data_IF_100583077630
#
_entry.id   IF_100583077630
#
_cell.length_a   1.000
_cell.length_b   1.000
_cell.length_c   1.000
_cell.angle_alpha   90.00
_cell.angle_beta   90.00
_cell.angle_gamma   90.00
#
_symmetry.space_group_name_H-M   'P 1'
#
loop_
_entity.id
_entity.type
_entity.pdbx_description
1 polymer ?
#
# COMPACT_ATOMS: atom_id res chain seq x y z
N UNK A 1 38.21 -1.40 -8.66
CA UNK A 1 37.76 -0.44 -9.24
C UNK A 1 35.80 -0.11 -9.05
N UNK A 2 34.98 0.27 -8.27
CA UNK A 2 33.69 -0.04 -7.95
C UNK A 2 33.40 0.57 -8.94
N UNK A 3 32.31 0.33 -9.80
CA UNK A 3 31.92 1.11 -11.12
C UNK A 3 30.44 1.81 -10.15
N UNK A 4 30.54 3.16 -10.32
CA UNK A 4 29.52 4.17 -10.34
C UNK A 4 28.25 3.76 -10.19
N UNK A 5 28.02 2.64 -10.86
CA UNK A 5 25.98 2.54 -11.61
C UNK A 5 25.42 1.72 -10.24
N UNK A 6 25.87 0.85 -9.72
CA UNK A 6 25.27 -0.12 -8.74
C UNK A 6 24.64 0.29 -7.85
N UNK A 7 25.09 1.55 -7.25
CA UNK A 7 24.00 2.00 -5.94
C UNK A 7 22.46 2.25 -6.27
N UNK A 8 22.07 2.79 -7.21
CA UNK A 8 21.10 3.53 -7.86
C UNK A 8 20.18 2.60 -7.71
N UNK A 9 19.94 1.33 -9.09
CA UNK A 9 19.60 0.27 -9.41
C UNK A 9 19.09 -0.64 -8.50
N UNK A 10 17.82 -0.97 -8.32
CA UNK A 10 17.71 -1.93 -7.46
C UNK A 10 17.78 -3.09 -8.15
N UNK A 11 18.49 -3.99 -8.03
CA UNK A 11 18.60 -5.88 -8.32
C UNK A 11 16.47 -6.07 -8.49
N UNK A 12 16.34 -5.94 -9.89
CA UNK A 12 14.66 -5.62 -9.89
C UNK A 12 13.67 -5.99 -8.87
N UNK A 13 12.89 -5.76 -8.58
CA UNK A 13 11.94 -6.23 -7.80
C UNK A 13 11.45 -7.32 -8.37
N UNK A 14 11.17 -8.54 -7.59
CA UNK A 14 10.90 -9.72 -7.94
C UNK A 14 9.24 -9.94 -7.93
N UNK A 15 8.44 -9.01 -8.25
CA UNK A 15 7.42 -8.79 -8.82
C UNK A 15 6.32 -7.13 -8.39
N UNK A 16 6.74 -6.83 -9.38
CA UNK A 16 5.91 -5.52 -9.73
C UNK A 16 4.03 -6.21 -10.02
N UNK A 17 3.52 -5.97 -9.58
CA UNK A 17 2.12 -6.52 -10.17
C UNK A 17 1.72 -5.37 -11.73
N UNK A 18 1.22 -6.36 -12.68
CA UNK A 18 1.00 -6.26 -14.08
C UNK A 18 -0.07 -4.74 -14.13
N UNK A 19 -0.30 -3.77 -14.85
CA UNK A 19 -0.91 -3.26 -14.86
C UNK A 19 -2.50 -2.99 -14.63
N UNK A 20 -2.79 -4.53 -15.20
CA UNK A 20 -4.08 -4.42 -14.74
C UNK A 20 -4.51 -4.55 -12.73
N UNK A 21 -3.73 -5.18 -12.30
CA UNK A 21 -3.74 -5.70 -11.11
C UNK A 21 -3.54 -4.41 -10.35
N UNK A 22 -2.99 -3.45 -10.43
CA UNK A 22 -2.53 -2.11 -9.92
C UNK A 22 -3.91 -1.18 -9.74
N UNK A 23 -4.31 -1.38 -11.33
CA UNK A 23 -5.65 -0.32 -11.62
C UNK A 23 -6.92 -1.19 -10.79
N UNK A 24 -6.70 -2.39 -10.65
CA UNK A 24 -8.00 -3.12 -9.60
C UNK A 24 -8.02 -2.25 -8.44
N UNK A 25 -6.74 -2.43 -8.06
CA UNK A 25 -6.47 -2.00 -6.54
C UNK A 25 -6.46 -0.42 -6.44
N UNK A 26 -6.78 0.10 -7.47
CA UNK A 26 -6.91 1.69 -7.21
C UNK A 26 -8.37 2.15 -7.51
N UNK A 27 -8.76 1.32 -8.42
CA UNK A 27 -10.23 1.68 -8.47
C UNK A 27 -10.87 0.80 -7.26
N UNK A 28 -10.89 -0.09 -7.20
CA UNK A 28 -11.24 -0.79 -5.56
C UNK A 28 -11.10 0.12 -4.16
N UNK A 29 -10.09 0.81 -4.01
CA UNK A 29 -9.74 2.07 -2.84
C UNK A 29 -10.58 3.21 -3.31
N UNK A 30 -10.21 3.41 -4.82
CA UNK A 30 -11.56 4.59 -5.29
C UNK A 30 -12.80 4.71 -4.40
N UNK A 31 -13.44 3.43 -5.28
CA UNK A 31 -14.84 2.87 -5.34
C UNK A 31 -14.89 2.71 -3.44
N UNK A 32 -14.22 2.48 -2.84
CA UNK A 32 -14.53 2.19 -0.69
C UNK A 32 -14.46 3.20 -0.11
N UNK A 33 -13.27 4.21 -0.37
CA UNK A 33 -14.10 6.03 -0.19
C UNK A 33 -14.61 6.46 -0.71
N UNK A 34 -15.19 6.65 -2.32
CA UNK A 34 -16.34 6.97 -2.16
C UNK A 34 -18.06 6.56 -1.71
N UNK A 35 -17.60 5.07 -1.78
CA UNK A 35 -19.06 4.37 -0.56
C UNK A 35 -18.99 4.90 0.49
N UNK A 36 -17.94 5.07 1.21
CA UNK A 36 -17.89 5.58 2.88
C UNK A 36 -17.64 6.97 2.74
N UNK A 37 -17.25 7.83 1.76
CA UNK A 37 -17.68 9.42 2.07
C UNK A 37 -19.74 9.30 1.62
N UNK A 38 -20.50 9.07 0.73
CA UNK A 38 -22.16 9.07 0.32
C UNK A 38 -22.58 8.03 1.78
N UNK A 39 -22.01 7.18 2.04
CA UNK A 39 -22.64 6.40 3.85
C UNK A 39 -22.85 7.94 4.57
N UNK A 40 -21.64 8.29 5.28
CA UNK A 40 -21.52 9.31 5.76
C UNK A 40 -22.52 10.69 5.39
N UNK A 41 -22.88 11.03 4.03
CA UNK A 41 -23.57 12.17 3.81
C UNK A 41 -25.04 11.45 3.69
N UNK A 42 -25.27 10.33 3.69
CA UNK A 42 -26.84 10.05 4.12
C UNK A 42 -27.20 9.84 5.63
N UNK A 43 -26.73 9.82 6.51
CA UNK A 43 -26.93 9.77 7.89
C UNK A 43 -27.11 8.63 8.62
N UNK A 44 -27.04 7.65 7.91
CA UNK A 44 -27.67 6.42 7.95
C UNK A 44 -26.36 5.39 8.34
N UNK A 45 -26.33 5.69 9.88
CA UNK A 45 -25.00 5.97 10.54
C UNK A 45 -25.42 4.61 11.89
N UNK A 46 -26.27 4.26 12.05
CA UNK A 46 -26.40 3.57 12.51
C UNK A 46 -25.57 1.93 13.49
N UNK A 47 -25.58 1.36 12.47
CA UNK A 47 -24.84 0.68 12.08
C UNK A 47 -23.17 0.90 12.70
N UNK A 48 -22.84 2.01 12.13
CA UNK A 48 -21.11 2.78 12.25
C UNK A 48 -20.95 2.81 13.65
N UNK A 49 -22.39 3.57 14.52
CA UNK A 49 -21.93 3.86 15.68
C UNK A 49 -22.56 2.92 17.12
N UNK A 50 -22.98 1.35 16.33
CA UNK A 50 -23.23 -0.27 16.87
C UNK A 50 -22.39 -1.02 16.91
N UNK A 51 -21.27 -0.57 16.07
CA UNK A 51 -19.91 -1.70 15.33
C UNK A 51 -18.91 -0.44 16.09
N UNK A 52 -18.98 0.98 16.70
CA UNK A 52 -17.90 1.40 17.25
C UNK A 52 -18.26 1.55 19.08
N UNK A 53 -19.67 1.03 19.32
CA UNK A 53 -19.78 0.31 20.95
C UNK A 53 -19.08 -1.13 20.70
N UNK A 54 -19.44 -2.05 20.16
CA UNK A 54 -19.12 -3.42 20.15
C UNK A 54 -17.20 -3.17 20.24
N UNK A 55 -16.54 -2.52 19.55
CA UNK A 55 -15.22 -2.36 19.31
C UNK A 55 -14.51 -1.52 20.17
N UNK A 56 -15.22 -0.42 20.91
CA UNK A 56 -14.58 0.29 22.32
C UNK A 56 -15.14 0.07 23.68
N UNK A 57 -16.07 -0.71 24.21
CA UNK A 57 -16.42 -1.36 25.13
C UNK A 57 -16.58 -2.59 25.39
N UNK A 58 -15.00 -2.56 25.90
CA UNK A 58 -14.36 -3.85 26.20
C UNK A 58 -14.19 -3.83 27.46
N UNK A 59 -14.07 -5.46 28.20
CA UNK A 59 -14.13 -5.74 29.96
C UNK A 59 -12.81 -4.95 29.88
N UNK A 60 -12.71 -4.32 31.02
CA UNK A 60 -11.30 -3.85 32.00
C UNK A 60 -10.03 -5.05 31.73
N UNK A 61 -10.41 -6.28 32.40
CA UNK A 61 -9.55 -7.12 32.30
C UNK A 61 -8.84 -6.95 30.50
N UNK A 62 -9.44 -6.93 29.83
CA UNK A 62 -9.39 -7.05 28.05
C UNK A 62 -8.19 -5.87 27.85
N UNK A 63 -8.85 -5.00 28.23
CA UNK A 63 -8.38 -3.21 28.19
C UNK A 63 -7.21 -3.24 28.67
N UNK A 64 -6.47 -3.64 29.66
CA UNK A 64 -5.48 -3.67 30.51
C UNK A 64 -3.95 -4.43 29.27
N UNK A 65 -4.54 -5.39 28.55
CA UNK A 65 -3.26 -5.83 27.58
C UNK A 65 -3.69 -5.16 26.07
N UNK A 66 -5.21 -4.80 25.88
CA UNK A 66 -4.98 -4.09 24.47
C UNK A 66 -4.70 -2.78 24.29
N UNK A 67 -4.82 -1.87 26.01
CA UNK A 67 -4.51 -0.43 25.53
C UNK A 67 -2.85 -0.44 25.07
N UNK A 68 -2.37 -0.98 25.79
CA UNK A 68 -0.48 -1.14 25.87
C UNK A 68 -0.28 -1.54 24.38
N UNK A 69 -0.98 -2.59 24.00
CA UNK A 69 -0.61 -2.83 22.19
C UNK A 69 -1.19 -2.10 21.82
N UNK A 70 -2.20 -1.30 21.49
CA UNK A 70 -2.75 -0.30 20.70
C UNK A 70 -1.90 0.49 20.80
N UNK A 71 -1.54 1.12 21.89
CA UNK A 71 -0.37 2.33 21.55
C UNK A 71 1.19 1.73 20.84
N UNK A 72 1.20 0.77 20.23
CA UNK A 72 2.46 0.56 19.48
C UNK A 72 1.73 0.71 17.73
N UNK A 73 0.56 1.17 17.67
CA UNK A 73 -0.02 1.60 16.48
C UNK A 73 -0.13 3.26 16.59
N UNK A 74 0.52 3.69 17.62
CA UNK A 74 0.56 5.41 17.71
C UNK A 74 1.44 5.89 16.74
N UNK A 75 1.60 6.80 16.58
CA UNK A 75 2.73 7.41 15.46
C UNK A 75 4.29 7.07 16.07
N UNK A 76 4.29 7.10 17.46
CA UNK A 76 5.97 6.23 17.59
C UNK A 76 6.16 4.78 17.04
N UNK A 77 5.06 4.39 17.60
CA UNK A 77 5.02 2.57 17.02
C UNK A 77 5.41 2.65 15.48
N UNK A 78 4.14 3.42 14.49
CA UNK A 78 4.27 3.69 13.42
C UNK A 78 5.88 3.88 12.97
N UNK A 79 6.61 4.80 13.81
CA UNK A 79 8.57 5.17 13.12
C UNK A 79 9.17 4.19 13.70
N UNK A 80 9.13 3.51 14.47
CA UNK A 80 9.93 1.69 14.62
C UNK A 80 9.49 1.34 13.36
N UNK A 81 8.53 0.77 13.28
CA UNK A 81 8.13 0.09 12.07
C UNK A 81 8.40 0.27 10.70
N UNK A 82 8.54 2.29 10.29
CA UNK A 82 9.09 2.50 9.28
C UNK A 82 10.87 1.99 9.41
N UNK A 83 10.97 2.58 10.53
CA UNK A 83 12.36 2.57 9.90
C UNK A 83 13.16 1.05 10.39
N UNK A 84 12.32 0.08 10.50
CA UNK A 84 12.70 -1.26 10.33
C UNK A 84 12.58 -1.48 9.20
N UNK A 85 11.51 -1.51 8.62
CA UNK A 85 11.39 -1.45 7.00
C UNK A 85 12.44 -0.85 6.63
N UNK A 86 13.17 0.40 6.81
CA UNK A 86 13.93 1.34 5.53
C UNK A 86 15.07 0.10 5.88
N UNK A 87 15.59 0.08 7.32
CA UNK A 87 16.91 -0.61 7.37
C UNK A 87 17.10 -2.30 6.92
N UNK A 88 15.23 -3.08 6.68
CA UNK A 88 15.77 -4.29 5.94
C UNK A 88 15.66 -3.64 4.83
N UNK A 89 15.03 -2.91 4.01
CA UNK A 89 15.03 -2.73 2.32
C UNK A 89 16.56 -2.11 2.15
N UNK A 90 17.62 -1.05 2.92
CA UNK A 90 18.62 -0.97 2.98
C UNK A 90 19.61 -2.09 2.82
N UNK A 91 19.38 -3.04 3.90
CA UNK A 91 20.32 -4.03 4.34
C UNK A 91 20.42 -5.19 2.66
N UNK A 92 18.63 -5.55 2.44
CA UNK A 92 18.44 -5.93 1.45
C UNK A 92 19.29 -5.63 0.18
N UNK A 93 20.32 -4.44 -0.07
CA UNK A 93 20.08 -3.81 -1.25
C UNK A 93 19.32 -3.41 -2.45
N UNK A 94 18.17 -3.12 -1.83
CA UNK A 94 17.14 -2.80 -2.55
C UNK A 94 17.06 -1.23 -3.84
N UNK A 95 18.46 -0.75 -3.04
CA UNK A 95 18.62 0.59 -3.39
C UNK A 95 17.23 1.70 -2.82
N UNK A 96 17.36 3.04 -3.63
CA UNK A 96 16.42 3.70 -2.85
C UNK A 96 15.21 4.06 -2.92
N UNK A 97 14.87 3.20 -3.91
CA UNK A 97 13.36 3.37 -4.72
C UNK A 97 12.20 2.78 -4.19
N UNK A 98 12.34 1.55 -3.29
CA UNK A 98 11.18 1.36 -2.26
C UNK A 98 11.03 2.20 -0.92
N UNK A 99 11.94 3.11 -0.84
CA UNK A 99 12.13 4.20 0.01
C UNK A 99 10.98 5.55 -0.45
N UNK A 100 11.67 5.87 -1.89
CA UNK A 100 11.13 6.57 -2.13
C UNK A 100 9.69 6.64 -2.29
N UNK A 101 9.09 5.22 -3.12
CA UNK A 101 7.81 4.74 -3.25
C UNK A 101 6.96 4.84 -1.34
N UNK A 102 7.54 4.43 -0.82
CA UNK A 102 7.03 4.02 0.58
C UNK A 102 6.70 5.87 0.71
N UNK A 103 7.61 6.70 0.18
CA UNK A 103 7.39 8.02 1.10
C UNK A 103 6.41 8.84 0.63
N UNK A 104 6.51 8.42 -0.93
CA UNK A 104 5.39 8.98 -2.24
C UNK A 104 3.84 8.81 -1.26
N UNK A 105 3.71 7.55 -1.25
CA UNK A 105 2.58 6.79 -1.22
C UNK A 105 2.21 7.17 0.67
N UNK A 106 3.10 7.94 1.19
CA UNK A 106 2.49 7.98 2.29
C UNK A 106 2.19 9.88 2.89
N UNK A 107 2.85 10.37 1.76
CA UNK A 107 2.88 11.79 1.87
C UNK A 107 1.56 12.45 1.09
N UNK A 108 1.38 11.62 0.19
CA UNK A 108 -0.11 11.59 -0.83
C UNK A 108 -1.07 11.33 -0.13
N UNK A 109 -1.20 9.98 0.45
CA UNK A 109 -2.14 9.09 1.52
C UNK A 109 -2.21 10.49 2.39
N UNK A 110 -1.48 10.54 3.28
CA UNK A 110 -1.91 11.95 4.60
C UNK A 110 -2.26 13.35 3.57
N UNK A 111 -2.04 13.74 2.65
CA UNK A 111 -2.75 14.94 1.91
C UNK A 111 -4.14 14.65 1.69
N UNK A 112 -4.07 13.95 1.15
CA UNK A 112 -5.76 12.92 0.52
C UNK A 112 -6.62 12.73 1.59
N UNK A 113 -6.63 12.23 2.83
CA UNK A 113 -6.86 12.08 4.05
C UNK A 113 -7.36 13.56 4.64
N UNK A 114 -6.50 14.15 5.16
CA UNK A 114 -6.80 15.54 5.26
C UNK A 114 -7.18 16.71 4.61
N UNK A 115 -7.45 16.48 3.17
CA UNK A 115 -8.19 17.36 2.45
C UNK A 115 -9.70 17.18 2.37
N UNK A 116 -9.86 15.41 2.85
CA UNK A 116 -10.68 14.62 2.84
C UNK A 116 -11.68 14.89 4.31
N UNK A 117 -10.52 15.40 5.46
CA UNK A 117 -11.46 15.37 6.35
C UNK A 117 -11.80 17.06 6.76
N UNK A 118 -11.30 18.26 6.05
CA UNK A 118 -11.73 19.50 6.25
C UNK A 118 -12.87 19.53 4.99
N UNK A 119 -13.29 18.73 4.35
CA UNK A 119 -14.50 18.67 3.34
C UNK A 119 -15.50 17.69 4.62
N UNK A 120 -15.59 16.99 4.94
CA UNK A 120 -15.94 16.10 5.93
C UNK A 120 -16.80 16.50 7.08
N UNK A 121 -15.96 16.95 7.47
CA UNK A 121 -16.48 17.69 9.16
C UNK A 121 -17.31 17.00 10.29
N UNK A 122 -16.68 15.39 10.00
CA UNK A 122 -17.29 14.47 11.17
C UNK A 122 -16.86 15.07 12.27
N UNK A 123 -17.35 15.08 13.47
CA UNK A 123 -17.23 14.90 15.13
C UNK A 123 -16.69 13.89 15.58
N UNK A 124 -15.85 13.46 16.16
CA UNK A 124 -15.20 11.89 16.73
C UNK A 124 -16.12 11.89 18.15
N UNK A 125 -16.09 9.93 17.98
CA UNK A 125 -16.94 9.04 18.61
C UNK A 125 -17.16 9.88 19.84
N UNK A 126 -15.84 10.14 20.54
CA UNK A 126 -15.24 10.31 22.17
C UNK A 126 -16.08 11.94 22.37
N UNK A 127 -16.10 12.81 21.58
CA UNK A 127 -17.04 13.70 21.39
C UNK A 127 -18.60 14.06 21.59
N UNK A 128 -18.98 12.67 21.12
CA UNK A 128 -20.48 12.86 20.79
C UNK A 128 -21.40 11.74 21.36
N UNK A 129 -20.38 10.50 21.62
CA UNK A 129 -21.00 9.41 21.77
C UNK A 129 -20.85 9.47 23.32
N UNK A 130 -22.43 9.02 23.92
CA UNK A 130 -22.24 9.24 25.62
C UNK A 130 -21.48 7.55 26.05
N UNK A 131 -20.93 7.67 26.85
CA UNK A 131 -19.99 6.47 27.28
C UNK A 131 -18.85 6.30 26.34
N UNK A 132 -18.34 6.94 25.24
CA UNK A 132 -17.52 6.63 24.40
C UNK A 132 -16.05 6.42 25.58
N UNK A 133 -15.22 5.58 25.00
CA UNK A 133 -14.00 5.27 26.31
C UNK A 133 -13.11 5.84 24.99
N UNK A 134 -12.19 7.14 25.34
CA UNK A 134 -10.75 7.38 24.98
C UNK A 134 -9.62 7.08 25.74
N UNK A 135 -9.07 6.33 24.38
CA UNK A 135 -7.87 5.42 25.25
C UNK A 135 -6.42 6.12 25.10
N UNK A 136 -6.68 7.32 24.47
CA UNK A 136 -5.28 8.20 24.30
C UNK A 136 -5.24 9.89 24.75
N UNK A 137 -4.44 10.59 24.32
CA UNK A 137 -4.42 11.97 23.56
C UNK A 137 -5.77 11.80 22.93
N UNK A 138 -6.54 13.08 23.45
CA UNK A 138 -7.38 13.94 22.61
C UNK A 138 -6.64 13.91 21.13
N UNK A 139 -7.63 13.42 20.16
CA UNK A 139 -6.76 13.86 18.80
C UNK A 139 -7.45 15.64 17.75
N UNK A 140 -6.95 15.76 17.24
CA UNK A 140 -7.18 17.50 16.58
C UNK A 140 -8.00 16.89 15.65
N UNK A 141 -8.57 17.75 15.14
CA UNK A 141 -9.53 18.21 13.79
C UNK A 141 -10.48 16.75 13.36
N UNK A 142 -11.45 16.70 12.60
CA UNK A 142 -12.17 15.81 12.57
C UNK A 142 -11.93 14.13 12.04
N UNK A 143 -12.72 13.15 12.25
CA UNK A 143 -12.69 11.86 12.33
C UNK A 143 -12.63 11.48 10.91
N UNK A 144 -13.77 11.99 10.19
CA UNK A 144 -13.48 10.66 8.67
C UNK A 144 -12.67 12.10 7.51
N UNK A 145 -11.87 10.88 6.89
CA UNK A 145 -11.32 9.51 7.01
C UNK A 145 -10.14 9.26 8.10
N UNK A 146 -9.89 8.23 8.57
CA UNK A 146 -8.85 7.92 9.47
C UNK A 146 -7.21 8.42 8.77
N UNK A 147 -6.70 9.30 8.82
CA UNK A 147 -5.45 9.60 8.00
C UNK A 147 -4.15 8.22 8.55
N UNK A 148 -4.23 8.00 9.65
CA UNK A 148 -2.85 6.59 10.41
C UNK A 148 -3.76 5.59 9.19
N UNK A 149 -4.88 5.02 9.08
CA UNK A 149 -5.38 4.18 8.14
C UNK A 149 -4.97 4.28 6.47
N UNK A 150 -5.21 5.38 6.36
CA UNK A 150 -4.68 5.96 4.62
C UNK A 150 -3.15 5.74 4.92
N UNK A 151 -2.34 6.45 5.40
CA UNK A 151 -1.07 6.19 5.23
C UNK A 151 -0.15 4.78 5.19
N UNK A 152 -0.71 3.88 6.42
CA UNK A 152 -0.14 2.77 7.00
C UNK A 152 -0.83 1.48 5.18
N UNK A 153 -1.60 1.81 5.62
CA UNK A 153 -2.30 0.77 3.81
C UNK A 153 -1.60 1.28 2.40
N UNK A 154 -1.35 2.78 2.31
CA UNK A 154 -1.00 3.32 1.31
C UNK A 154 0.71 2.77 0.70
N UNK A 155 1.51 2.70 1.95
CA UNK A 155 2.81 2.40 2.24
C UNK A 155 3.21 1.08 2.13
N UNK A 156 1.68 0.36 2.40
CA UNK A 156 2.15 -1.17 2.21
C UNK A 156 1.92 -1.51 1.55
N UNK A 157 0.93 -1.33 0.76
CA UNK A 157 0.51 -1.55 -0.91
C UNK A 157 1.70 -1.46 -2.05
N UNK A 158 2.37 -0.08 -1.67
CA UNK A 158 3.59 0.28 -2.34
C UNK A 158 4.86 -0.47 -2.21
N UNK A 159 4.84 -0.92 -0.73
CA UNK A 159 5.62 -1.95 -0.63
C UNK A 159 5.88 -3.41 -0.64
N UNK A 160 4.69 -4.32 -1.20
CA UNK A 160 4.39 -4.98 -1.37
C UNK A 160 5.67 -5.99 -2.47
N UNK A 161 6.18 -5.05 -3.58
CA UNK A 161 6.71 -5.63 -4.67
C UNK A 161 8.22 -5.77 -4.20
N UNK A 162 8.61 -5.27 -3.04
CA UNK A 162 9.77 -5.07 -2.63
C UNK A 162 10.28 -6.52 -1.11
N UNK A 163 9.24 -6.55 -0.86
CA UNK A 163 8.91 -7.59 0.63
C UNK A 163 8.72 -9.12 -0.03
N UNK A 164 9.12 -10.09 0.87
CA UNK A 164 8.97 -11.40 0.71
C UNK A 164 7.24 -11.55 0.97
N UNK A 165 6.74 -12.84 0.65
CA UNK A 165 5.32 -12.98 1.30
C UNK A 165 4.84 -13.10 2.62
N UNK A 166 6.04 -13.46 3.33
CA UNK A 166 5.60 -13.34 4.48
C UNK A 166 5.36 -12.02 5.73
N UNK A 167 6.24 -11.07 4.83
CA UNK A 167 6.74 -9.42 5.26
C UNK A 167 5.14 -8.97 4.65
N UNK A 168 5.00 -9.11 3.41
CA UNK A 168 3.86 -8.05 2.89
C UNK A 168 2.38 -9.13 3.24
N UNK A 169 2.04 -10.41 4.23
CA UNK A 169 0.96 -10.86 4.89
C UNK A 169 0.76 -9.84 6.30
N UNK A 170 2.23 -9.99 7.33
CA UNK A 170 2.28 -9.18 8.14
C UNK A 170 2.18 -7.92 8.10
N UNK A 171 2.65 -6.62 6.92
CA UNK A 171 1.85 -6.35 6.80
C UNK A 171 0.91 -5.29 6.13
N UNK A 172 -0.11 -6.38 5.78
CA UNK A 172 -1.35 -6.22 5.45
C UNK A 172 -2.10 -6.34 6.96
N UNK A 173 -1.46 -7.63 7.83
CA UNK A 173 -2.15 -7.62 9.27
C UNK A 173 -2.02 -6.24 9.96
N UNK A 174 -0.95 -5.81 9.86
CA UNK A 174 -0.25 -4.60 10.43
C UNK A 174 -1.60 -3.24 10.40
N UNK A 175 -1.70 -3.39 8.57
CA UNK A 175 -2.76 -2.15 8.42
C UNK A 175 -3.76 -2.62 9.43
N UNK A 176 -4.37 -3.69 8.85
CA UNK A 176 -5.72 -3.95 9.72
C UNK A 176 -6.04 -3.74 11.43
N UNK A 177 -5.13 -4.15 12.15
CA UNK A 177 -4.25 -3.70 13.64
C UNK A 177 -4.51 -2.47 13.70
N UNK A 178 -3.65 -1.91 13.05
CA UNK A 178 -3.79 -0.06 12.96
C UNK A 178 -4.95 0.55 12.26
N UNK A 179 -6.02 0.34 11.56
CA UNK A 179 -7.76 0.39 11.63
C UNK A 179 -8.14 0.12 13.05
N UNK A 180 -8.15 -1.12 13.46
CA UNK A 180 -9.08 -1.54 14.81
C UNK A 180 -8.68 -0.97 15.86
N UNK A 181 -7.16 -0.46 15.72
CA UNK A 181 -6.49 0.08 16.76
C UNK A 181 -7.31 1.66 17.84
N UNK A 182 -7.77 2.20 15.85
CA UNK A 182 -8.15 3.32 15.91
C UNK A 182 -9.89 4.00 16.57
N UNK A 183 -10.56 2.56 16.30
CA UNK A 183 -11.68 2.32 16.50
C UNK A 183 -11.81 2.04 18.25
N UNK A 184 -11.07 1.55 18.26
CA UNK A 184 -10.27 1.30 19.87
C UNK A 184 -9.90 2.06 20.85
N UNK A 185 -9.47 2.91 20.16
CA UNK A 185 -9.10 4.39 21.17
C UNK A 185 -9.56 5.20 21.16
N UNK A 186 -10.57 5.12 20.46
CA UNK A 186 -12.12 5.71 20.72
C UNK A 186 -12.08 6.90 19.80
N UNK A 187 -11.17 7.15 18.73
CA UNK A 187 -10.83 8.18 18.05
C UNK A 187 -11.49 8.26 16.40
N UNK A 188 -11.96 7.30 16.43
CA UNK A 188 -12.86 7.35 14.49
C UNK A 188 -13.83 5.98 14.71
N UNK A 189 -14.67 6.32 13.96
CA UNK A 189 -15.61 4.82 13.41
C UNK A 189 -15.34 3.97 12.92
N UNK A 190 -15.83 2.97 12.54
CA UNK A 190 -15.62 1.78 11.52
C UNK A 190 -15.36 2.17 10.00
N UNK A 191 -16.33 3.39 9.63
CA UNK A 191 -16.29 4.01 8.77
C UNK A 191 -15.38 4.72 7.64
N UNK A 192 -14.43 5.52 9.45
CA UNK A 192 -14.01 6.87 8.84
C UNK A 192 -12.45 5.35 8.18
N UNK A 193 -12.27 4.38 9.08
CA UNK A 193 -11.13 3.50 8.61
C UNK A 193 -11.26 2.80 7.18
N UNK A 194 -12.64 2.23 7.30
CA UNK A 194 -12.85 2.03 5.83
C UNK A 194 -12.49 3.38 5.18
N UNK A 195 -13.13 4.08 5.02
CA UNK A 195 -13.03 5.49 3.93
C UNK A 195 -11.49 5.75 3.77
N UNK A 196 -10.57 5.46 4.87
CA UNK A 196 -9.42 5.51 5.56
C UNK A 196 -8.43 4.67 4.25
N UNK A 197 -8.87 3.45 4.52
CA UNK A 197 -8.02 1.80 3.81
C UNK A 197 -8.58 2.75 2.36
N UNK A 198 -9.72 2.85 1.77
CA UNK A 198 -10.32 3.09 0.25
C UNK A 198 -9.15 4.27 0.01
N UNK A 199 -8.84 5.56 0.70
CA UNK A 199 -7.86 6.28 0.31
C UNK A 199 -6.18 5.41 -0.26
N UNK A 200 -5.95 4.85 1.03
CA UNK A 200 -4.78 3.97 1.17
C UNK A 200 -4.84 3.33 -0.28
N UNK A 201 -5.70 2.60 -0.57
CA UNK A 201 -5.46 1.64 -1.38
C UNK A 201 -5.65 1.74 -2.83
N UNK A 202 -6.26 3.27 -3.07
CA UNK A 202 -6.25 4.16 -4.54
C UNK A 202 -5.12 4.61 -4.88
N UNK A 203 -4.11 5.39 -3.80
CA UNK A 203 -2.70 5.94 -3.91
C UNK A 203 -2.00 4.96 -4.08
N UNK A 204 -1.88 3.48 -3.29
CA UNK A 204 -0.90 1.88 -2.90
C UNK A 204 -1.03 1.71 -4.61
N UNK A 205 -2.28 1.74 -5.24
CA UNK A 205 -2.55 1.33 -6.84
C UNK A 205 -1.92 2.34 -7.79
N UNK A 206 -2.16 3.16 -7.40
CA UNK A 206 -1.48 4.77 -8.77
C UNK A 206 0.19 4.44 -8.39
N UNK A 207 0.59 4.46 -6.96
CA UNK A 207 2.26 4.29 -6.78
C UNK A 207 2.79 2.64 -7.39
N UNK A 208 1.99 1.61 -7.42
CA UNK A 208 2.07 0.59 -8.26
C UNK A 208 2.29 0.57 -9.56
N UNK A 209 0.91 1.37 -10.42
CA UNK A 209 1.34 1.37 -11.54
C UNK A 209 2.75 2.64 -12.01
N UNK A 210 3.00 3.57 -11.50
CA UNK A 210 4.04 4.34 -11.41
C UNK A 210 5.30 3.55 -11.57
N UNK A 211 5.52 2.94 -10.61
CA UNK A 211 6.73 1.94 -10.52
C UNK A 211 6.55 0.67 -11.83
N UNK A 212 5.95 0.16 -12.01
CA UNK A 212 5.45 -0.49 -13.48
C UNK A 212 6.25 0.18 -14.24
N UNK A 213 5.62 1.23 -14.73
CA UNK A 213 6.16 2.21 -16.00
C UNK A 213 7.58 2.54 -15.68
N UNK A 214 8.09 2.52 -14.91
CA UNK A 214 9.58 3.13 -14.27
C UNK A 214 10.41 2.14 -14.59
N UNK A 215 10.06 0.93 -14.37
CA UNK A 215 10.89 -0.51 -14.40
C UNK A 215 10.67 -1.16 -16.01
N UNK A 216 9.58 -0.99 -16.35
CA UNK A 216 9.49 -0.75 -17.65
C UNK A 216 10.35 -0.35 -18.77
N UNK A 217 10.39 1.24 -18.73
CA UNK A 217 10.49 2.08 -19.71
C UNK A 217 12.80 1.46 -19.18
N UNK A 218 13.01 1.51 -18.20
CA UNK A 218 14.43 1.19 -17.62
C UNK A 218 14.91 -0.10 -18.17
N UNK A 219 14.23 -1.15 -17.85
CA UNK A 219 14.21 -2.68 -18.96
C UNK A 219 14.29 -2.43 -20.21
N UNK A 220 13.84 -1.88 -20.85
CA UNK A 220 13.73 -1.64 -22.25
C UNK A 220 15.20 -0.72 -22.85
N UNK A 221 15.53 0.44 -22.01
CA UNK A 221 16.93 1.18 -22.16
C UNK A 221 17.81 0.09 -21.75
N UNK A 222 18.45 -0.45 -21.48
CA UNK A 222 19.14 -1.32 -21.11
C UNK A 222 19.42 -2.50 -22.10
N UNK A 223 17.86 -3.27 -22.69
CA UNK A 223 18.33 -4.02 -23.62
C UNK A 223 18.62 -3.09 -24.88
N UNK A 224 17.94 -2.00 -24.92
CA UNK A 224 18.79 -1.33 -26.45
C UNK A 224 20.10 -1.09 -26.49
N UNK A 225 20.46 -0.39 -24.60
CA UNK A 225 22.08 0.03 -24.91
C UNK A 225 22.93 -1.92 -24.70
N UNK A 226 22.53 -3.04 -24.59
CA UNK A 226 23.16 -4.31 -25.16
C UNK A 226 22.85 -4.49 -26.00
N UNK A 227 22.14 -4.42 -26.80
CA UNK A 227 21.53 -4.35 -28.40
C UNK A 227 23.02 -3.66 -29.37
N UNK A 228 22.83 -2.04 -28.81
CA UNK A 228 24.23 -1.64 -29.41
C UNK A 228 25.09 -1.90 -29.32
N UNK A 229 25.49 -2.10 -28.02
CA UNK A 229 26.61 -2.78 -27.54
C UNK A 229 27.32 -3.94 -27.65
N UNK A 230 26.11 -4.66 -28.89
CA UNK A 230 26.59 -6.25 -28.50
C UNK A 230 26.46 -7.31 -27.70
N UNK A 231 26.47 -6.80 -26.28
CA UNK A 231 26.21 -8.01 -25.22
C UNK A 231 24.98 -8.30 -24.76
N UNK A 232 24.25 -8.65 -25.88
CA UNK A 232 22.81 -9.16 -25.77
C UNK A 232 22.88 -10.65 -25.93
N UNK A 233 21.95 -11.09 -25.28
CA UNK A 233 22.35 -12.94 -24.96
C UNK A 233 22.19 -13.27 -26.77
N UNK A 234 23.50 -14.49 -26.83
CA UNK A 234 23.65 -14.97 -28.34
C UNK A 234 22.22 -15.35 -28.54
N UNK A 235 21.62 -14.40 -29.86
CA UNK A 235 20.51 -14.89 -30.63
C UNK A 235 20.43 -16.78 -30.67
N UNK A 236 19.37 -16.91 -30.91
CA UNK A 236 18.70 -18.13 -30.73
C UNK A 236 20.23 -18.83 -31.79
N UNK A 237 20.95 -19.65 -31.39
CA UNK A 237 21.81 -20.66 -32.40
C UNK A 237 21.06 -20.99 -33.27
N UNK A 238 21.70 -20.51 -34.51
CA UNK A 238 21.09 -20.90 -36.12
C UNK A 238 21.44 -22.38 -35.91
N UNK A 239 20.19 -23.36 -35.99
CA UNK A 239 20.45 -24.80 -35.89
C UNK A 239 21.02 -25.03 -37.32
N UNK A 240 22.65 -25.67 -37.25
CA UNK A 240 23.31 -25.93 -38.45
C UNK A 240 23.10 -27.21 -39.80
N UNK A 241 21.57 -28.11 -38.98
CA UNK A 241 21.23 -28.79 -39.50
C UNK A 241 20.30 -28.70 -39.91
N UNK A 242 19.27 -27.32 -40.09
CA UNK A 242 18.22 -26.99 -41.02
C UNK A 242 18.92 -26.84 -41.93
N UNK A 243 18.92 -28.44 -42.55
CA UNK A 243 19.22 -28.01 -44.55
C UNK A 243 18.10 -26.79 -44.95
N UNK A 244 18.15 -26.59 -46.33
CA UNK A 244 16.98 -26.08 -47.17
C UNK A 244 16.08 -27.02 -47.35
N UNK A 245 14.44 -26.73 -47.25
CA UNK A 245 13.48 -27.77 -47.28
C UNK A 245 13.25 -27.59 -48.61
N UNK A 246 13.62 -28.88 -49.69
CA UNK A 246 13.30 -29.16 -50.67
C UNK A 246 12.21 -29.12 -51.10
N UNK A 247 11.74 -28.67 -52.33
CA UNK A 247 10.16 -28.36 -52.59
C UNK A 247 9.71 -29.53 -53.12
N UNK A 248 8.89 -30.37 -52.26
CA UNK A 248 7.75 -31.33 -52.56
C UNK A 248 7.61 -31.49 -53.90
N UNK A 249 7.98 -32.88 -54.60
CA UNK A 249 7.86 -32.86 -56.33
C UNK A 249 6.27 -33.49 -56.28
N UNK A 250 5.60 -32.70 -57.03
CA UNK A 250 4.00 -32.85 -57.64
C UNK A 250 4.12 -34.86 -57.82
N UNK A 251 3.15 -35.29 -57.83
CA UNK A 251 2.54 -36.67 -57.97
C UNK A 251 2.07 -36.74 -58.89
N UNK A 252 2.42 -37.49 -59.37
CA UNK A 252 1.50 -37.95 -60.66
C UNK A 252 0.54 -38.28 -60.83
N UNK A 253 -0.62 -37.63 -61.58
CA UNK A 253 -1.87 -38.26 -61.85
C UNK A 253 -2.00 -39.48 -62.51
#
# INVERSE_FOLDING_TARGET
>A
MISPGSWWWPKRPTRVPGPGTAWLVAGLGAALFGVSALLLKTGTLGWDESLFRILNEVPAAAASVLTPVSHLFLPAGITVVVVFIVVYVVARNRGVLPVAAGAAAAGIAWVLANVAKAIADRPRPYEVIAGAVLRQQPAHGTSFPSSHTAVTVAVVIALVPFLARPLAVAGIGYAVLVGWSRVYLGVHYPLDVLGGAGIGLAVGGVILLALGTLLGRAGQAENLQDAATGRGPPGPALNPTAGPKQPKRPEPR
#
